data_IF_829086952692
#
_entry.id   IF_829086952692
#
_cell.length_a   1.000
_cell.length_b   1.000
_cell.length_c   1.000
_cell.angle_alpha   90.00
_cell.angle_beta   90.00
_cell.angle_gamma   90.00
#
_symmetry.space_group_name_H-M   'P 1'
#
loop_
_entity.id
_entity.type
_entity.pdbx_description
1 polymer ?
#
# COMPACT_ATOMS: atom_id res chain seq x y z
N UNK A 1 52.68 25.50 -51.07
CA UNK A 1 52.70 24.82 -52.34
C UNK A 1 51.67 23.80 -51.95
N UNK A 2 50.63 23.40 -53.04
CA UNK A 2 49.50 22.15 -52.58
C UNK A 2 49.70 21.28 -52.94
N UNK A 3 49.30 20.11 -52.92
CA UNK A 3 48.73 18.64 -53.73
C UNK A 3 47.64 18.09 -52.81
N UNK A 4 46.35 18.06 -53.30
CA UNK A 4 45.44 17.55 -53.18
C UNK A 4 44.88 15.97 -53.37
N UNK A 5 44.66 14.87 -53.05
CA UNK A 5 43.88 13.96 -53.70
C UNK A 5 42.82 13.65 -53.33
N UNK A 6 41.68 13.43 -53.59
CA UNK A 6 40.69 12.81 -52.76
C UNK A 6 40.12 11.75 -54.42
N UNK A 7 39.73 10.61 -53.62
CA UNK A 7 38.55 9.87 -54.38
C UNK A 7 38.33 8.49 -53.75
N UNK A 8 37.32 8.16 -53.59
CA UNK A 8 35.59 8.04 -54.20
C UNK A 8 34.71 6.89 -53.75
N UNK A 9 33.76 6.73 -53.33
CA UNK A 9 32.71 5.79 -52.98
C UNK A 9 32.71 5.01 -53.84
N UNK A 10 32.60 3.48 -53.08
CA UNK A 10 31.30 2.84 -54.02
C UNK A 10 30.46 1.82 -53.49
N UNK A 11 29.03 1.74 -53.25
CA UNK A 11 27.86 0.88 -52.96
C UNK A 11 27.90 -0.19 -53.95
N UNK A 12 27.32 -1.23 -52.74
CA UNK A 12 25.96 -1.83 -52.95
C UNK A 12 26.30 -3.78 -52.66
N UNK A 13 24.96 -3.79 -52.11
CA UNK A 13 25.13 -5.96 -52.40
C UNK A 13 24.31 -6.53 -51.12
N UNK A 14 23.41 -6.45 -50.68
CA UNK A 14 22.48 -7.61 -50.53
C UNK A 14 22.58 -8.46 -49.52
N UNK A 15 21.51 -8.09 -48.27
CA UNK A 15 20.84 -9.37 -47.93
C UNK A 15 20.95 -10.81 -47.13
N UNK A 16 20.43 -10.32 -45.62
CA UNK A 16 20.19 -11.48 -45.18
C UNK A 16 20.70 -12.54 -44.11
N UNK A 17 20.73 -12.81 -42.28
CA UNK A 17 20.26 -13.70 -42.13
C UNK A 17 19.79 -12.76 -40.84
N UNK A 18 18.76 -14.06 -40.11
CA UNK A 18 17.74 -13.81 -39.00
C UNK A 18 18.93 -14.61 -37.72
N UNK A 19 19.16 -13.87 -36.74
CA UNK A 19 19.12 -14.41 -35.18
C UNK A 19 18.72 -13.56 -34.12
N UNK A 20 17.64 -14.00 -33.81
CA UNK A 20 16.92 -13.42 -32.35
C UNK A 20 17.73 -13.76 -31.04
N UNK A 21 18.35 -12.58 -30.31
CA UNK A 21 18.33 -12.82 -29.36
C UNK A 21 17.98 -12.23 -28.17
N UNK A 22 17.05 -12.16 -27.06
CA UNK A 22 16.76 -12.07 -25.90
C UNK A 22 16.67 -10.87 -25.73
N UNK A 23 16.18 -9.97 -25.46
CA UNK A 23 15.28 -9.15 -24.25
C UNK A 23 16.72 -9.74 -22.56
N UNK A 24 17.09 -8.58 -22.70
CA UNK A 24 17.80 -8.74 -20.77
C UNK A 24 16.81 -7.41 -20.41
N UNK A 25 15.75 -8.26 -19.71
CA UNK A 25 15.11 -8.06 -18.86
C UNK A 25 16.22 -7.95 -17.55
N UNK A 26 17.30 -7.06 -16.92
CA UNK A 26 17.80 -7.05 -16.01
C UNK A 26 16.84 -6.68 -15.33
N UNK A 27 16.47 -8.20 -14.55
CA UNK A 27 15.08 -7.86 -13.33
C UNK A 27 16.58 -7.38 -11.93
N UNK A 28 16.30 -6.64 -11.71
CA UNK A 28 16.75 -5.72 -10.82
C UNK A 28 16.14 -6.09 -9.58
N UNK A 29 17.21 -7.04 -9.18
CA UNK A 29 16.34 -7.36 -7.54
C UNK A 29 16.48 -6.38 -6.23
N UNK A 30 15.78 -5.84 -6.11
CA UNK A 30 15.61 -5.03 -5.05
C UNK A 30 15.24 -5.62 -4.00
N UNK A 31 16.92 -6.03 -3.39
CA UNK A 31 17.13 -7.07 -2.00
C UNK A 31 16.77 -5.61 -1.07
N UNK A 32 15.63 -5.39 -0.33
CA UNK A 32 15.18 -4.67 0.75
C UNK A 32 16.59 -4.62 1.46
N UNK A 33 17.04 -3.78 2.17
CA UNK A 33 17.66 -3.93 3.79
C UNK A 33 17.11 -4.30 4.58
N UNK A 34 17.10 -4.85 5.55
CA UNK A 34 16.44 -5.59 7.12
C UNK A 34 16.24 -4.16 7.60
N UNK A 35 14.84 -4.06 7.55
CA UNK A 35 14.02 -2.86 8.27
C UNK A 35 13.89 -1.77 7.64
N UNK A 36 13.72 -1.55 6.25
CA UNK A 36 13.20 -0.37 5.42
C UNK A 36 11.66 -1.10 4.60
N UNK A 37 10.86 -2.05 5.28
CA UNK A 37 9.75 -2.78 3.91
C UNK A 37 9.15 -1.62 3.54
N UNK A 38 9.26 -1.10 2.26
CA UNK A 38 8.25 -0.31 1.76
C UNK A 38 7.15 -0.54 1.55
N UNK A 39 6.33 0.21 2.20
CA UNK A 39 4.46 0.43 2.70
C UNK A 39 3.51 0.49 1.39
N UNK A 40 4.34 1.17 0.43
CA UNK A 40 3.56 1.03 -0.74
C UNK A 40 4.12 0.49 -1.87
N UNK A 41 4.93 -0.72 -1.71
CA UNK A 41 5.69 -0.78 -2.94
C UNK A 41 5.01 -1.15 -4.45
N UNK A 42 5.28 -0.80 -5.98
CA UNK A 42 4.92 -1.06 -6.60
C UNK A 42 4.23 -2.58 -7.01
N UNK A 43 2.83 -2.15 -7.69
CA UNK A 43 2.12 -3.28 -7.93
C UNK A 43 2.96 -4.59 -8.46
N UNK A 44 3.60 -4.48 -9.47
CA UNK A 44 4.61 -5.02 -10.13
C UNK A 44 5.26 -6.04 -9.14
N UNK A 45 5.55 -5.62 -7.75
CA UNK A 45 6.67 -5.93 -6.94
C UNK A 45 5.86 -6.90 -5.97
N UNK A 46 4.34 -6.39 -5.46
CA UNK A 46 3.64 -6.84 -4.49
C UNK A 46 3.07 -8.00 -4.64
N UNK A 47 2.67 -8.61 -6.16
CA UNK A 47 2.42 -9.49 -6.31
C UNK A 47 2.61 -10.71 -6.63
N UNK A 48 4.24 -10.32 -6.38
CA UNK A 48 5.29 -11.55 -6.46
C UNK A 48 5.48 -11.93 -5.05
N UNK A 49 5.33 -10.85 -3.81
CA UNK A 49 5.81 -11.35 -2.74
C UNK A 49 5.55 -12.05 -2.21
N UNK A 50 6.69 -12.99 -1.08
CA UNK A 50 6.02 -14.13 -0.38
C UNK A 50 5.68 -14.26 1.48
N UNK A 51 4.76 -15.40 1.58
CA UNK A 51 4.59 -15.06 2.87
C UNK A 51 5.22 -14.68 3.79
N UNK A 52 6.64 -14.75 4.08
CA UNK A 52 7.54 -14.09 4.86
C UNK A 52 7.18 -12.38 4.34
N UNK A 53 7.75 -12.08 3.35
CA UNK A 53 7.96 -11.19 3.25
C UNK A 53 6.06 -9.93 3.00
N UNK A 54 5.08 -10.50 3.38
CA UNK A 54 3.59 -10.08 3.40
C UNK A 54 3.75 -9.82 4.90
N UNK A 55 3.94 -10.79 5.82
CA UNK A 55 4.06 -11.12 7.33
C UNK A 55 4.79 -9.99 7.59
N UNK A 56 5.98 -9.51 7.36
CA UNK A 56 6.58 -8.07 7.63
C UNK A 56 5.87 -7.03 7.47
N UNK A 57 5.51 -6.99 6.12
CA UNK A 57 4.72 -5.86 5.65
C UNK A 57 3.45 -5.36 6.31
N UNK A 58 2.72 -6.44 6.83
CA UNK A 58 1.58 -6.41 7.86
C UNK A 58 2.20 -6.05 8.99
N UNK A 59 3.00 -6.60 9.73
CA UNK A 59 3.68 -5.89 10.44
C UNK A 59 4.14 -3.79 10.78
N UNK A 60 4.49 -3.95 9.86
CA UNK A 60 5.04 -2.05 9.80
C UNK A 60 3.76 -1.56 9.11
N UNK A 61 2.38 -1.53 8.37
CA UNK A 61 1.43 -1.60 8.27
C UNK A 61 0.40 -1.11 9.68
N UNK A 62 0.76 -1.79 10.37
CA UNK A 62 0.35 -1.50 12.13
C UNK A 62 -0.53 -2.59 12.06
N UNK A 63 -0.82 -4.21 11.30
CA UNK A 63 -1.36 -5.08 11.45
C UNK A 63 -0.90 -6.35 12.28
N UNK A 64 0.71 -6.22 12.91
CA UNK A 64 1.48 -7.18 13.98
C UNK A 64 0.90 -7.97 14.07
N UNK A 65 -0.34 -8.51 14.92
CA UNK A 65 -1.10 -9.18 15.15
C UNK A 65 -1.60 -10.45 14.69
N UNK A 66 -1.71 -10.35 13.37
CA UNK A 66 -2.31 -10.52 11.98
C UNK A 66 -1.26 -11.57 11.32
N UNK A 67 0.29 -10.99 11.60
CA UNK A 67 1.38 -11.39 10.84
C UNK A 67 1.44 -12.81 10.66
N UNK A 68 1.29 -13.49 12.02
CA UNK A 68 0.96 -15.14 12.07
C UNK A 68 0.26 -16.10 10.86
N UNK A 69 -0.56 -15.78 10.69
CA UNK A 69 -2.06 -15.92 10.01
C UNK A 69 -1.41 -15.97 8.79
N UNK A 70 -1.00 -14.61 8.46
CA UNK A 70 -1.14 -14.12 7.09
C UNK A 70 0.56 -15.20 6.55
N UNK A 71 0.89 -15.16 7.24
CA UNK A 71 2.97 -16.10 7.02
C UNK A 71 2.03 -17.47 7.04
N UNK A 72 1.08 -17.95 7.39
CA UNK A 72 0.63 -19.42 7.59
C UNK A 72 -0.19 -19.01 5.98
N UNK A 73 -1.41 -18.46 5.76
CA UNK A 73 -2.40 -18.81 4.84
C UNK A 73 -2.19 -18.08 3.50
N UNK A 74 -1.24 -17.20 3.63
CA UNK A 74 -1.46 -16.10 2.36
C UNK A 74 -0.10 -16.47 1.79
N UNK A 75 -0.18 -17.36 0.65
CA UNK A 75 0.82 -17.70 -0.64
C UNK A 75 1.70 -16.65 -1.23
N UNK A 76 0.85 -15.63 -1.98
CA UNK A 76 1.58 -14.34 -2.39
C UNK A 76 1.14 -13.08 -2.49
N UNK A 77 1.35 -12.01 -2.66
CA UNK A 77 0.65 -10.86 -2.82
C UNK A 77 -0.44 -10.93 -3.61
N UNK A 78 -0.19 -11.50 -4.75
CA UNK A 78 -2.12 -11.90 -5.68
C UNK A 78 -2.92 -12.81 -4.95
N UNK A 79 -2.32 -13.57 -4.11
CA UNK A 79 -3.28 -14.39 -3.71
C UNK A 79 -3.87 -13.49 -2.35
N UNK A 80 -3.55 -12.45 -1.85
CA UNK A 80 -3.90 -11.45 -1.33
C UNK A 80 -4.83 -10.48 -1.70
N UNK A 81 -4.63 -9.85 -2.69
CA UNK A 81 -5.09 -8.90 -3.48
C UNK A 81 -6.53 -9.41 -3.49
N UNK A 82 -6.75 -10.96 -4.02
CA UNK A 82 -8.29 -11.21 -4.17
C UNK A 82 -8.82 -11.93 -3.42
N UNK A 83 -8.09 -11.95 -1.98
CA UNK A 83 -9.20 -12.38 -0.97
C UNK A 83 -10.05 -11.06 -0.76
N UNK A 84 -11.56 -11.87 -0.10
CA UNK A 84 -12.37 -10.61 0.15
C UNK A 84 -12.68 -10.87 1.67
N UNK A 85 -13.42 -9.79 2.20
CA UNK A 85 -13.95 -10.20 3.39
C UNK A 85 -13.99 -11.02 4.44
N UNK A 86 -14.72 -12.05 3.67
CA UNK A 86 -14.78 -13.09 4.68
C UNK A 86 -13.89 -14.36 4.59
N UNK A 87 -12.97 -13.92 3.82
CA UNK A 87 -11.37 -14.87 4.01
C UNK A 87 -10.56 -13.90 4.55
N UNK A 88 -10.70 -12.72 4.81
CA UNK A 88 -10.31 -11.82 5.77
C UNK A 88 -10.34 -12.34 7.74
N UNK A 89 -11.99 -12.31 7.44
CA UNK A 89 -12.46 -12.77 8.97
C UNK A 89 -11.99 -14.96 8.91
N UNK A 90 -12.18 -15.14 8.41
CA UNK A 90 -12.38 -16.47 8.73
C UNK A 90 -10.70 -16.85 8.63
N UNK A 91 -10.13 -16.71 7.75
CA UNK A 91 -8.91 -17.16 7.69
C UNK A 91 -7.78 -16.39 8.49
N UNK A 92 -7.87 -15.20 8.04
CA UNK A 92 -6.75 -14.40 8.79
C UNK A 92 -7.00 -13.77 10.36
N UNK A 93 -8.51 -14.16 10.67
CA UNK A 93 -8.82 -14.04 12.03
C UNK A 93 -9.10 -11.85 12.26
N UNK A 94 -9.40 -11.87 11.32
CA UNK A 94 -9.78 -10.18 11.27
C UNK A 94 -11.28 -10.08 11.24
N UNK A 95 -11.46 -10.01 12.71
CA UNK A 95 -13.20 -9.99 13.36
C UNK A 95 -13.50 -8.49 13.42
N UNK A 96 -12.97 -7.48 13.13
CA UNK A 96 -13.15 -6.43 13.50
C UNK A 96 -13.83 -5.61 11.86
N UNK A 97 -14.79 -5.01 11.40
CA UNK A 97 -15.03 -4.45 10.58
C UNK A 97 -14.21 -3.66 9.79
N UNK A 98 -13.46 -2.61 10.63
CA UNK A 98 -12.62 -1.24 10.40
C UNK A 98 -11.27 -1.96 9.83
N UNK A 99 -10.84 -3.01 10.53
CA UNK A 99 -9.51 -3.67 10.16
C UNK A 99 -9.26 -4.04 8.92
N UNK A 100 -10.73 -4.77 8.41
CA UNK A 100 -10.47 -5.07 7.20
C UNK A 100 -10.82 -4.05 6.30
N UNK A 101 -11.81 -2.81 6.65
CA UNK A 101 -11.30 -1.71 5.51
C UNK A 101 -10.42 -1.39 5.51
N UNK A 102 -9.46 -0.84 6.43
CA UNK A 102 -8.47 -0.22 6.71
C UNK A 102 -6.91 -1.35 5.38
N UNK A 103 -7.08 -2.73 5.45
CA UNK A 103 -6.33 -3.68 5.00
C UNK A 103 -6.53 -2.87 3.53
N UNK A 104 -8.50 -3.30 3.11
CA UNK A 104 -8.73 -2.99 2.16
C UNK A 104 -8.19 -1.65 0.99
N UNK A 105 -8.15 -0.77 2.14
CA UNK A 105 -7.39 0.62 1.61
C UNK A 105 -6.21 0.29 1.24
N UNK A 106 -5.20 0.12 2.07
CA UNK A 106 -3.63 -0.38 2.10
C UNK A 106 -3.91 -1.17 0.76
N UNK A 107 -4.57 -2.46 0.45
CA UNK A 107 -4.45 -3.40 -0.69
C UNK A 107 -4.11 -2.01 -2.15
N UNK A 108 -6.29 -1.49 -2.18
CA UNK A 108 -6.63 -0.67 -3.24
C UNK A 108 -5.56 0.02 -3.78
N UNK A 109 -4.68 0.61 -2.76
CA UNK A 109 -3.57 1.65 -2.89
C UNK A 109 -2.84 1.24 -3.18
N UNK A 110 -2.26 -0.20 -3.27
CA UNK A 110 -1.10 -0.33 -3.90
C UNK A 110 -1.66 -1.33 -5.31
N UNK A 111 -2.87 -1.38 -5.54
CA UNK A 111 -3.18 -2.15 -6.86
C UNK A 111 -3.13 -0.22 -7.89
N UNK A 112 -3.98 0.38 -7.14
CA UNK A 112 -4.00 1.66 -7.87
C UNK A 112 -2.75 2.33 -8.30
N UNK A 113 -1.82 1.96 -8.08
CA UNK A 113 0.15 2.46 -8.70
C UNK A 113 -0.01 3.45 -8.48
N UNK A 114 -0.93 4.31 -7.93
CA UNK A 114 -1.02 6.17 -8.22
C UNK A 114 0.13 6.08 -7.09
N UNK A 115 1.11 6.91 -7.47
CA UNK A 115 1.88 7.58 -6.73
C UNK A 115 1.41 8.95 -5.89
N UNK A 116 0.48 9.08 -5.54
CA UNK A 116 -0.49 9.95 -5.06
C UNK A 116 0.25 10.06 -3.74
N UNK A 117 0.80 11.05 -3.47
CA UNK A 117 1.61 11.44 -2.27
C UNK A 117 -0.10 10.82 -1.35
N UNK A 118 0.30 10.04 0.11
CA UNK A 118 -0.29 9.97 0.71
C UNK A 118 -0.40 11.37 1.62
N UNK A 119 -1.52 11.58 2.45
CA UNK A 119 -1.55 12.24 3.75
C UNK A 119 -0.88 11.59 4.88
N UNK A 120 0.53 12.31 4.85
CA UNK A 120 1.30 11.37 5.59
C UNK A 120 0.75 11.35 7.14
N UNK A 121 -0.66 11.61 7.14
CA UNK A 121 -1.61 11.35 8.85
C UNK A 121 -1.35 9.99 9.16
N UNK A 122 -0.23 9.89 9.96
CA UNK A 122 -0.40 8.62 10.79
C UNK A 122 -1.38 8.25 11.67
N UNK A 123 -1.06 7.21 12.41
CA UNK A 123 -1.53 7.12 13.47
C UNK A 123 -1.19 8.07 15.00
N UNK A 124 0.50 8.49 15.46
CA UNK A 124 0.62 9.50 15.87
C UNK A 124 -0.48 10.88 15.62
N UNK A 125 -0.54 11.32 14.30
CA UNK A 125 -1.27 12.95 14.12
C UNK A 125 -2.25 12.88 14.20
N UNK A 126 -3.31 11.41 14.20
CA UNK A 126 -4.13 11.44 14.81
C UNK A 126 -4.89 11.49 16.18
N UNK A 127 -3.54 10.50 16.74
CA UNK A 127 -3.58 10.75 17.97
C UNK A 127 -3.35 12.10 19.12
N UNK A 128 -2.90 12.90 17.98
CA UNK A 128 -2.18 14.29 18.49
C UNK A 128 -3.75 15.16 18.26
N UNK A 129 -4.43 15.08 16.85
CA UNK A 129 -5.12 15.98 16.47
C UNK A 129 -6.63 15.48 17.57
N UNK A 130 -7.00 14.59 18.05
CA UNK A 130 -8.15 14.09 18.50
C UNK A 130 -7.79 15.43 20.00
N UNK A 131 -6.00 15.30 20.73
CA UNK A 131 -5.89 16.01 21.97
C UNK A 131 -6.41 17.47 21.66
N UNK A 132 -5.74 18.13 20.34
CA UNK A 132 -6.19 19.47 19.70
C UNK A 132 -7.59 20.16 19.55
N UNK A 133 -8.64 18.76 19.25
CA UNK A 133 -10.22 19.38 19.25
C UNK A 133 -10.12 18.80 20.75
N UNK A 134 -9.77 18.52 21.60
CA UNK A 134 -10.42 18.39 23.40
C UNK A 134 -11.87 17.03 23.05
N UNK A 135 -11.18 15.90 21.91
CA UNK A 135 -11.58 14.55 22.00
C UNK A 135 -10.71 13.57 22.45
N UNK A 136 -9.30 13.29 23.51
CA UNK A 136 -8.84 12.77 23.67
C UNK A 136 -9.14 11.46 24.49
N UNK A 137 -10.81 11.63 24.93
CA UNK A 137 -11.06 10.35 25.14
C UNK A 137 -11.47 9.06 24.08
N UNK A 138 -11.19 9.57 22.71
CA UNK A 138 -11.57 9.23 21.73
C UNK A 138 -10.04 8.02 21.27
N UNK A 139 -8.92 8.81 21.45
CA UNK A 139 -7.53 7.61 21.57
C UNK A 139 -7.37 6.67 21.57
N UNK A 140 -7.41 6.03 22.82
CA UNK A 140 -7.74 4.32 22.69
C UNK A 140 -8.59 3.97 21.63
N UNK A 141 -9.89 3.96 21.29
CA UNK A 141 -10.75 2.96 20.71
C UNK A 141 -10.71 3.55 18.95
N UNK A 142 -10.00 4.76 18.70
CA UNK A 142 -9.20 5.22 17.57
C UNK A 142 -7.91 4.35 17.26
N UNK A 143 -7.13 4.09 18.30
CA UNK A 143 -6.34 3.30 17.85
C UNK A 143 -6.68 2.02 18.08
N UNK A 144 -7.24 1.30 18.84
CA UNK A 144 -8.08 -0.02 18.80
C UNK A 144 -8.21 -0.41 17.27
N UNK A 145 -8.96 0.32 16.58
CA UNK A 145 -9.63 0.26 15.02
C UNK A 145 -8.97 0.73 13.82
N UNK A 146 -7.50 1.09 14.51
CA UNK A 146 -6.68 1.33 13.39
C UNK A 146 -6.94 3.06 12.24
N UNK A 147 -7.93 3.73 13.13
CA UNK A 147 -8.49 4.79 12.44
C UNK A 147 -7.20 5.90 12.31
N UNK A 148 -6.83 6.13 10.72
CA UNK A 148 -5.92 7.15 10.59
C UNK A 148 -5.93 7.63 9.55
N UNK A 149 -5.16 9.03 8.80
CA UNK A 149 -5.31 9.59 7.48
C UNK A 149 -5.86 8.94 6.67
N UNK A 150 -5.26 7.74 6.20
CA UNK A 150 -5.79 6.82 5.40
C UNK A 150 -7.51 6.61 5.42
N UNK A 151 -8.11 6.06 6.82
CA UNK A 151 -9.81 5.99 7.28
C UNK A 151 -10.29 6.81 7.28
N UNK A 152 -9.72 8.18 7.58
CA UNK A 152 -10.33 9.37 7.77
C UNK A 152 -11.02 9.65 6.30
N UNK A 153 -10.46 9.56 5.05
CA UNK A 153 -10.98 9.74 3.83
C UNK A 153 -12.42 9.34 3.31
N UNK A 154 -12.38 7.58 4.26
CA UNK A 154 -12.99 6.47 3.63
C UNK A 154 -14.26 5.55 4.84
N UNK A 155 -14.44 6.75 6.12
CA UNK A 155 -14.93 6.73 6.97
C UNK A 155 -16.30 6.71 6.63
N UNK A 156 -17.28 6.26 7.40
CA UNK A 156 -18.53 6.68 6.70
C UNK A 156 -19.47 6.54 8.32
N UNK A 157 -20.32 7.60 7.25
CA UNK A 157 -21.42 7.50 9.29
C UNK A 157 -21.95 5.66 9.86
N UNK A 158 -22.24 5.01 9.34
CA UNK A 158 -22.27 3.66 9.67
C UNK A 158 -21.06 3.05 10.31
N UNK A 159 -19.90 3.32 10.02
CA UNK A 159 -18.44 3.17 10.19
C UNK A 159 -18.42 3.45 11.87
N UNK A 160 -18.55 5.41 11.49
CA UNK A 160 -18.63 5.67 13.15
C UNK A 160 -19.38 5.07 14.41
N UNK A 161 -21.01 4.47 14.07
CA UNK A 161 -21.64 3.78 14.78
C UNK A 161 -21.39 2.75 14.84
N UNK A 162 -20.05 2.42 14.20
CA UNK A 162 -19.64 0.98 14.77
C UNK A 162 -18.23 1.04 15.73
N UNK A 163 -17.79 2.35 15.41
CA UNK A 163 -16.51 2.69 16.51
C UNK A 163 -16.91 2.90 17.73
N UNK A 164 -18.57 3.49 18.01
CA UNK A 164 -19.32 3.01 19.25
C UNK A 164 -20.49 3.03 19.47
N UNK A 165 -20.71 2.37 20.36
CA UNK A 165 -22.08 3.14 21.26
C UNK A 165 -22.24 3.90 22.41
N UNK A 166 -21.03 5.10 21.32
CA UNK A 166 -21.35 6.13 22.51
C UNK A 166 -20.76 7.65 21.64
N UNK A 167 -20.93 7.57 19.88
CA UNK A 167 -20.74 8.68 19.63
C UNK A 167 -22.34 9.35 19.16
N UNK A 168 -22.78 10.31 19.51
CA UNK A 168 -23.71 11.08 18.68
C UNK A 168 -23.25 11.34 16.96
N UNK A 169 -23.71 11.11 16.36
CA UNK A 169 -23.16 11.33 15.21
C UNK A 169 -22.83 12.74 14.62
N UNK A 170 -23.37 13.58 15.34
CA UNK A 170 -23.17 15.07 15.04
C UNK A 170 -21.87 15.43 15.55
N UNK A 171 -21.39 15.33 16.26
CA UNK A 171 -20.42 15.95 17.10
C UNK A 171 -19.29 15.95 16.58
N UNK A 172 -18.89 14.62 15.73
CA UNK A 172 -17.55 14.39 15.02
C UNK A 172 -17.96 14.67 13.51
N UNK A 173 -18.98 14.61 12.66
CA UNK A 173 -18.89 15.32 11.13
C UNK A 173 -18.64 16.79 11.42
N UNK A 174 -19.11 17.47 12.39
CA UNK A 174 -18.85 18.76 12.12
C UNK A 174 -17.68 19.22 12.72
N UNK A 175 -16.57 18.14 13.10
CA UNK A 175 -15.05 18.49 13.18
C UNK A 175 -14.29 18.10 12.57
N UNK A 176 -14.77 17.21 11.68
CA UNK A 176 -13.92 16.14 10.60
C UNK A 176 -13.88 17.68 9.38
N UNK A 177 -15.09 17.96 9.39
CA UNK A 177 -15.36 19.07 8.54
C UNK A 177 -14.07 20.96 8.94
N UNK A 178 -13.95 20.99 10.07
CA UNK A 178 -13.27 22.40 10.37
C UNK A 178 -11.72 21.94 10.40
N UNK A 179 -11.54 20.99 10.48
CA UNK A 179 -9.94 20.76 10.47
C UNK A 179 -9.29 19.25 10.60
N UNK A 180 -10.08 18.23 10.40
CA UNK A 180 -9.67 16.88 9.81
C UNK A 180 -8.65 16.85 8.81
N UNK A 181 -7.80 16.39 8.27
CA UNK A 181 -7.52 15.76 7.18
C UNK A 181 -7.85 15.84 6.14
#
# INVERSE_FOLDING_TARGET
>A
MKFTRSTSQDQNGSATLKKGTSRSASSVRFISEPGNVELFPPLSQFVDWKSEQLAEWMGEVGFAQYMPEVSKYVRSGRHFLNMNDNEYEIILGIRTPLHRKRLNLLLRRIEDDSGNAVSNWDMHMTQKWLEDIGLPQYKEVFCENMIDGLMFSALTATDLIEVKHTFSYYDFSSEIHKGGP
#
